data_IF_665078086565
#
_entry.id   IF_665078086565
#
_cell.length_a   1.000
_cell.length_b   1.000
_cell.length_c   1.000
_cell.angle_alpha   90.00
_cell.angle_beta   90.00
_cell.angle_gamma   90.00
#
_symmetry.space_group_name_H-M   'P 1'
#
loop_
_entity.id
_entity.type
_entity.pdbx_description
1 polymer ?
#
# COMPACT_ATOMS: atom_id res chain seq x y z
N UNK A 1 -18.46 39.33 9.40
CA UNK A 1 -18.62 38.76 7.83
C UNK A 1 -19.46 37.94 7.45
N UNK A 2 -19.70 36.92 8.32
CA UNK A 2 -20.15 35.94 8.07
C UNK A 2 -22.19 35.93 8.44
N UNK A 3 -22.13 36.58 9.53
CA UNK A 3 -23.53 37.32 10.07
C UNK A 3 -24.40 37.69 8.90
N UNK A 4 -23.41 38.62 8.49
CA UNK A 4 -23.90 39.73 7.12
C UNK A 4 -24.10 38.79 6.14
N UNK A 5 -24.17 37.99 5.39
CA UNK A 5 -23.77 36.70 4.48
C UNK A 5 -25.53 35.88 4.71
N UNK A 6 -25.66 35.91 5.92
CA UNK A 6 -26.91 35.06 6.74
C UNK A 6 -28.23 36.16 6.35
N UNK A 7 -27.90 37.10 7.10
CA UNK A 7 -29.32 38.16 6.62
C UNK A 7 -29.53 38.46 5.24
N UNK A 8 -28.50 38.53 4.59
CA UNK A 8 -29.08 39.28 3.16
C UNK A 8 -29.78 38.43 2.49
N UNK A 9 -31.21 38.39 2.52
CA UNK A 9 -31.75 37.95 1.59
C UNK A 9 -31.49 38.43 0.11
N UNK A 10 -30.55 38.26 -0.57
CA UNK A 10 -30.42 38.34 -1.82
C UNK A 10 -31.48 37.95 -2.44
N UNK A 11 -31.88 38.54 -3.50
CA UNK A 11 -32.69 37.85 -5.01
C UNK A 11 -32.07 36.93 -5.61
N UNK A 12 -32.51 35.75 -5.76
CA UNK A 12 -31.85 34.79 -6.53
C UNK A 12 -31.95 35.42 -7.96
N UNK A 13 -30.41 35.58 -8.09
CA UNK A 13 -29.98 35.77 -9.45
C UNK A 13 -30.46 34.73 -10.41
N UNK A 14 -31.44 35.52 -11.59
CA UNK A 14 -31.19 34.16 -12.92
C UNK A 14 -30.32 33.75 -13.26
N UNK A 15 -30.02 32.70 -13.05
CA UNK A 15 -28.83 32.56 -14.01
C UNK A 15 -29.29 32.46 -15.59
N UNK A 16 -28.74 32.75 -16.29
CA UNK A 16 -29.41 33.12 -17.89
C UNK A 16 -29.25 31.05 -18.04
N UNK A 17 -30.20 31.22 -19.07
CA UNK A 17 -30.43 29.13 -19.68
C UNK A 17 -29.03 29.18 -20.39
N UNK A 18 -28.65 28.66 -20.35
CA UNK A 18 -27.11 28.63 -21.47
C UNK A 18 -25.65 28.45 -20.87
N UNK A 19 -25.38 28.34 -19.44
CA UNK A 19 -24.29 28.70 -18.66
C UNK A 19 -24.58 26.96 -17.66
N UNK A 20 -24.04 25.96 -18.76
CA UNK A 20 -23.92 24.72 -18.20
C UNK A 20 -22.52 24.15 -17.06
N UNK A 21 -21.60 25.57 -17.00
CA UNK A 21 -20.46 25.25 -15.99
C UNK A 21 -21.14 25.08 -14.52
N UNK A 22 -20.66 23.93 -14.51
CA UNK A 22 -20.91 23.52 -12.69
C UNK A 22 -20.49 24.58 -11.89
N UNK A 23 -21.29 25.05 -11.20
CA UNK A 23 -20.79 26.13 -10.38
C UNK A 23 -19.98 25.95 -9.47
N UNK A 24 -19.14 26.49 -9.52
CA UNK A 24 -17.55 27.11 -8.48
C UNK A 24 -18.54 27.33 -7.00
N UNK A 25 -20.05 27.73 -7.36
CA UNK A 25 -20.60 28.47 -6.03
C UNK A 25 -21.26 27.23 -5.09
N UNK A 26 -20.11 27.02 -4.13
CA UNK A 26 -20.42 26.39 -3.27
C UNK A 26 -21.31 27.09 -2.10
N UNK A 27 -22.35 27.72 -2.50
CA UNK A 27 -23.51 28.29 -1.54
C UNK A 27 -24.42 27.11 -1.67
N UNK A 28 -24.78 26.20 -2.34
CA UNK A 28 -25.45 24.62 -2.09
C UNK A 28 -25.05 24.15 -0.84
N UNK A 29 -23.78 24.14 -0.57
CA UNK A 29 -22.96 23.34 0.80
C UNK A 29 -23.98 24.23 1.82
N UNK A 30 -24.29 25.19 1.94
CA UNK A 30 -25.25 25.96 3.16
C UNK A 30 -27.07 25.83 2.78
N UNK A 31 -27.34 24.93 2.19
CA UNK A 31 -28.90 25.17 2.07
C UNK A 31 -29.25 23.34 2.98
N UNK A 32 -28.64 22.71 2.96
CA UNK A 32 -29.11 21.62 4.21
C UNK A 32 -29.03 22.37 5.69
N UNK A 33 -28.03 23.63 5.99
CA UNK A 33 -27.77 24.21 6.98
C UNK A 33 -28.82 25.29 7.24
N UNK A 34 -29.68 25.56 6.42
CA UNK A 34 -31.06 26.14 6.35
C UNK A 34 -32.52 25.14 6.76
N UNK A 35 -32.54 24.56 7.70
CA UNK A 35 -33.95 24.21 7.53
C UNK A 35 -34.11 22.46 7.56
N UNK A 36 -33.54 22.01 8.11
CA UNK A 36 -33.98 20.26 8.01
C UNK A 36 -34.32 20.13 9.63
N UNK A 37 -36.02 19.07 9.59
CA UNK A 37 -36.63 18.55 10.42
C UNK A 37 -36.11 17.35 10.89
N UNK A 38 -35.37 16.64 10.18
CA UNK A 38 -34.45 15.66 10.86
C UNK A 38 -32.62 15.19 10.05
N UNK A 39 -32.16 14.98 11.21
CA UNK A 39 -30.73 14.95 11.10
C UNK A 39 -30.09 14.27 9.99
N UNK A 40 -30.87 12.73 9.81
CA UNK A 40 -30.37 12.01 8.94
C UNK A 40 -30.78 12.11 7.45
N UNK A 41 -31.66 13.31 7.11
CA UNK A 41 -32.14 13.63 5.88
C UNK A 41 -31.16 14.82 5.42
N UNK A 42 -30.93 15.82 6.78
CA UNK A 42 -29.30 16.80 6.37
C UNK A 42 -28.07 15.72 6.15
N UNK A 43 -27.85 15.12 6.74
CA UNK A 43 -26.22 14.55 6.69
C UNK A 43 -26.20 13.42 4.92
N UNK A 44 -27.79 12.93 4.95
CA UNK A 44 -27.61 12.07 3.65
C UNK A 44 -27.25 13.16 2.35
N UNK A 45 -28.28 14.62 2.32
CA UNK A 45 -28.32 15.61 1.43
C UNK A 45 -26.53 16.18 1.25
N UNK A 46 -26.38 16.65 2.65
CA UNK A 46 -24.71 16.97 2.92
C UNK A 46 -23.54 16.32 1.81
N UNK A 47 -24.09 14.53 2.41
CA UNK A 47 -22.95 13.44 1.61
C UNK A 47 -23.40 13.54 0.01
N UNK A 48 -24.41 13.44 -0.34
CA UNK A 48 -24.86 13.73 -2.28
C UNK A 48 -24.55 14.99 -2.68
N UNK A 49 -24.17 15.80 -1.87
CA UNK A 49 -24.13 16.93 -2.09
C UNK A 49 -22.09 17.19 -2.25
N UNK A 50 -21.57 16.76 -1.15
CA UNK A 50 -20.00 16.18 -1.04
C UNK A 50 -19.35 15.31 -2.30
N UNK A 51 -20.58 14.14 -2.65
CA UNK A 51 -19.70 13.02 -3.21
C UNK A 51 -20.06 13.33 -4.52
N UNK A 52 -21.31 13.68 -5.17
CA UNK A 52 -21.93 14.29 -6.72
C UNK A 52 -21.24 15.49 -6.85
N UNK A 53 -21.04 16.39 -6.00
CA UNK A 53 -19.87 17.87 -6.49
C UNK A 53 -18.64 17.10 -6.57
N UNK A 54 -17.79 16.23 -5.79
CA UNK A 54 -16.31 16.10 -6.25
C UNK A 54 -16.26 15.42 -7.42
N UNK A 55 -17.14 14.40 -7.54
CA UNK A 55 -17.58 13.83 -8.80
C UNK A 55 -17.57 14.47 -9.79
N UNK A 56 -17.95 15.55 -10.01
CA UNK A 56 -18.60 16.59 -11.37
C UNK A 56 -16.96 17.28 -11.36
N UNK A 57 -16.68 17.59 -10.25
CA UNK A 57 -15.34 18.51 -10.37
C UNK A 57 -14.14 17.17 -11.16
N UNK A 58 -14.39 16.13 -10.70
CA UNK A 58 -13.09 14.90 -11.11
C UNK A 58 -13.26 14.99 -12.77
N UNK A 59 -14.50 15.06 -13.29
CA UNK A 59 -14.75 14.36 -14.37
C UNK A 59 -14.57 15.83 -15.30
N UNK A 60 -14.90 16.59 -14.72
CA UNK A 60 -14.32 18.58 -15.54
C UNK A 60 -12.68 18.27 -15.69
N UNK A 61 -12.16 18.40 -14.72
CA UNK A 61 -10.65 17.99 -14.69
C UNK A 61 -10.33 17.15 -15.93
N UNK A 62 -10.86 15.55 -15.57
CA UNK A 62 -10.51 14.88 -16.48
C UNK A 62 -10.52 15.02 -18.02
N UNK A 63 -12.18 15.53 -18.24
CA UNK A 63 -12.14 16.19 -19.74
C UNK A 63 -11.92 17.31 -19.92
N UNK A 64 -11.69 18.33 -19.09
CA UNK A 64 -10.49 19.91 -19.82
C UNK A 64 -8.99 19.22 -19.65
N UNK A 65 -8.42 19.07 -18.72
CA UNK A 65 -7.33 18.98 -18.64
C UNK A 65 -6.24 17.31 -18.61
N UNK A 66 -7.24 16.62 -18.14
CA UNK A 66 -6.59 14.64 -18.79
C UNK A 66 -6.72 14.26 -19.67
N UNK A 67 -7.07 15.21 -20.75
CA UNK A 67 -7.10 14.54 -22.22
C UNK A 67 -5.56 15.14 -23.01
N UNK A 68 -4.57 16.03 -22.14
CA UNK A 68 -3.62 16.41 -22.97
C UNK A 68 -2.28 16.03 -22.63
N UNK A 69 -2.33 15.07 -21.43
CA UNK A 69 -1.03 14.44 -21.33
C UNK A 69 -1.25 12.86 -20.55
N UNK A 70 -0.36 11.91 -21.28
CA UNK A 70 -0.41 10.61 -20.94
C UNK A 70 0.13 10.40 -19.50
N UNK A 71 -1.02 10.65 -17.89
CA UNK A 71 0.43 10.17 -16.86
C UNK A 71 -0.51 9.32 -16.04
N UNK A 72 0.08 8.71 -14.91
CA UNK A 72 -0.64 8.26 -14.05
C UNK A 72 -1.95 8.27 -13.56
N UNK A 73 -2.37 9.74 -13.22
CA UNK A 73 -2.96 10.64 -12.51
C UNK A 73 -4.65 10.60 -13.35
N UNK A 74 -4.40 10.11 -14.62
CA UNK A 74 -5.53 10.41 -16.07
C UNK A 74 -6.00 8.79 -15.84
N UNK A 75 -4.63 7.94 -15.48
CA UNK A 75 -5.96 6.73 -15.97
C UNK A 75 -6.08 6.66 -14.48
N UNK A 76 -6.08 6.71 -12.94
CA UNK A 76 -6.46 6.94 -12.28
C UNK A 76 -8.11 7.41 -11.94
N UNK A 77 -8.00 8.42 -12.67
CA UNK A 77 -8.85 9.31 -12.66
C UNK A 77 -10.26 8.29 -14.06
N UNK A 78 -9.59 7.49 -14.91
CA UNK A 78 -10.32 7.05 -15.78
C UNK A 78 -10.81 5.42 -15.40
N UNK A 79 -10.16 4.92 -14.40
CA UNK A 79 -10.57 3.87 -13.89
C UNK A 79 -11.63 4.06 -12.71
N UNK A 80 -11.68 5.29 -12.01
CA UNK A 80 -12.74 6.06 -10.90
C UNK A 80 -14.03 6.49 -11.76
N UNK A 81 -13.92 6.92 -12.74
CA UNK A 81 -14.98 7.92 -13.85
C UNK A 81 -15.47 7.07 -14.36
N UNK A 82 -14.83 6.04 -15.26
CA UNK A 82 -15.63 5.32 -16.07
C UNK A 82 -15.79 3.88 -15.96
N UNK A 83 -15.26 3.51 -14.99
CA UNK A 83 -15.59 2.10 -14.12
C UNK A 83 -14.29 1.10 -15.06
N UNK A 84 -13.65 1.59 -15.54
CA UNK A 84 -12.87 0.78 -16.44
C UNK A 84 -11.62 0.44 -15.75
N UNK A 85 -10.88 -1.11 -16.10
CA UNK A 85 -9.96 -1.15 -15.07
C UNK A 85 -8.69 -0.73 -16.03
N UNK A 86 -7.91 -0.39 -15.43
CA UNK A 86 -6.32 0.65 -15.85
C UNK A 86 -4.94 -0.26 -15.43
N UNK A 87 -5.31 -0.06 -13.78
CA UNK A 87 -4.65 -1.01 -13.21
C UNK A 87 -4.69 -2.50 -12.52
N UNK A 88 -3.70 -3.25 -12.74
CA UNK A 88 -3.81 -4.87 -12.66
C UNK A 88 -2.55 -5.53 -11.11
N UNK A 89 -3.02 -5.76 -10.18
CA UNK A 89 -2.32 -5.90 -8.74
C UNK A 89 -1.78 -7.12 -9.25
N UNK A 90 -0.09 -7.21 -9.31
CA UNK A 90 0.91 -8.15 -9.58
C UNK A 90 1.18 -8.92 -8.40
N UNK A 91 1.11 -7.71 -7.60
CA UNK A 91 1.89 -8.57 -6.01
C UNK A 91 0.72 -8.01 -5.13
N UNK A 92 -0.35 -8.76 -4.44
CA UNK A 92 -1.21 -8.35 -3.66
C UNK A 92 -1.61 -9.15 -2.69
N UNK A 93 -2.50 -10.33 -3.18
CA UNK A 93 -2.45 -11.63 -2.51
C UNK A 93 -1.48 -12.28 -1.79
N UNK A 94 -1.28 -12.86 -0.92
CA UNK A 94 -0.87 -13.89 -0.49
C UNK A 94 -0.16 -14.94 -1.38
N UNK A 95 -0.82 -15.51 -2.23
CA UNK A 95 -0.52 -16.28 -2.80
C UNK A 95 0.51 -16.41 -3.89
N UNK A 96 0.52 -14.68 -4.69
CA UNK A 96 1.46 -14.09 -5.36
C UNK A 96 2.59 -13.79 -4.89
N UNK A 97 2.41 -13.63 -3.61
CA UNK A 97 3.48 -12.65 -2.99
C UNK A 97 4.45 -14.65 -2.04
N UNK A 98 3.75 -15.33 -1.69
CA UNK A 98 4.21 -16.55 -1.48
C UNK A 98 4.84 -17.41 -2.94
N UNK A 99 4.21 -17.15 -3.72
CA UNK A 99 5.26 -17.29 -4.75
C UNK A 99 6.23 -16.63 -5.16
N UNK A 100 6.60 -15.10 -5.46
CA UNK A 100 7.54 -14.44 -5.25
C UNK A 100 8.68 -14.65 -4.59
N UNK A 101 7.97 -14.93 -2.86
CA UNK A 101 9.12 -14.73 -1.61
C UNK A 101 9.28 -16.58 -1.87
N UNK A 102 8.95 -17.13 -2.40
CA UNK A 102 9.97 -18.53 -2.41
C UNK A 102 10.63 -18.80 -3.90
N UNK A 103 10.24 -17.94 -4.82
CA UNK A 103 11.43 -17.47 -6.17
C UNK A 103 11.97 -17.11 -5.88
N UNK A 104 12.24 -16.05 -4.95
CA UNK A 104 13.46 -15.17 -4.74
C UNK A 104 14.24 -16.31 -3.55
N UNK A 105 13.88 -17.26 -2.36
CA UNK A 105 14.90 -18.22 -1.82
C UNK A 105 15.34 -19.13 -2.98
N UNK A 106 14.90 -19.39 -4.07
CA UNK A 106 15.28 -20.36 -4.91
C UNK A 106 16.73 -20.18 -5.55
N UNK A 107 16.50 -18.36 -5.58
CA UNK A 107 18.01 -17.60 -6.50
C UNK A 107 19.02 -16.53 -5.42
N UNK A 108 18.75 -16.84 -4.15
CA UNK A 108 19.67 -16.45 -3.17
C UNK A 108 20.51 -16.71 -2.66
N UNK A 109 21.62 -16.21 -2.53
CA UNK A 109 22.87 -17.00 -2.33
C UNK A 109 23.71 -15.74 -1.36
N UNK A 110 22.97 -15.56 0.23
CA UNK A 110 23.77 -15.07 1.21
C UNK A 110 24.64 -16.17 1.79
N UNK A 111 25.79 -14.89 2.17
CA UNK A 111 27.11 -15.75 3.19
C UNK A 111 26.57 -15.48 4.14
N UNK A 112 25.55 -16.46 4.66
CA UNK A 112 25.65 -16.22 6.51
C UNK A 112 26.23 -16.75 7.28
N UNK A 113 27.41 -17.29 6.86
CA UNK A 113 28.93 -17.26 7.89
C UNK A 113 29.17 -15.78 7.90
N UNK A 114 29.36 -14.87 6.79
CA UNK A 114 29.98 -13.67 6.95
C UNK A 114 28.73 -12.78 7.77
N UNK A 115 27.43 -12.68 7.32
CA UNK A 115 26.47 -12.15 7.99
C UNK A 115 26.31 -12.39 9.53
N UNK A 116 26.62 -13.46 10.18
CA UNK A 116 26.82 -13.84 11.06
C UNK A 116 28.19 -13.40 12.14
N UNK A 117 29.43 -13.21 10.93
CA UNK A 117 30.54 -12.29 11.79
C UNK A 117 30.35 -11.30 12.12
N UNK A 118 29.90 -10.38 11.24
CA UNK A 118 29.44 -9.02 11.27
C UNK A 118 28.18 -8.83 12.19
N UNK A 119 27.54 -9.71 12.44
CA UNK A 119 27.28 -9.58 13.88
C UNK A 119 27.12 -9.90 15.34
N UNK A 120 29.05 -10.38 15.15
CA UNK A 120 29.61 -10.42 16.76
C UNK A 120 29.72 -9.07 17.48
N UNK A 121 29.33 -8.90 18.43
CA UNK A 121 29.08 -7.68 19.03
C UNK A 121 27.50 -6.89 18.80
N UNK A 122 26.64 -7.42 18.36
CA UNK A 122 25.41 -6.90 18.45
C UNK A 122 24.72 -8.11 19.31
N UNK A 123 23.35 -7.29 19.34
CA UNK A 123 22.30 -8.06 20.22
C UNK A 123 22.49 -9.42 19.88
N UNK A 124 21.83 -10.24 20.77
CA UNK A 124 21.50 -11.36 20.43
C UNK A 124 20.36 -11.99 19.34
N UNK A 125 19.20 -10.55 19.05
CA UNK A 125 18.11 -10.52 18.15
C UNK A 125 18.76 -10.76 16.63
N UNK A 126 19.46 -10.04 16.47
CA UNK A 126 20.37 -10.12 15.22
C UNK A 126 20.16 -11.41 14.43
N UNK A 127 21.38 -12.11 15.71
CA UNK A 127 21.76 -13.65 15.17
C UNK A 127 20.60 -14.38 15.10
N UNK A 128 19.61 -14.21 15.42
CA UNK A 128 17.90 -14.84 15.69
C UNK A 128 17.39 -14.57 14.56
N UNK A 129 17.39 -13.33 13.41
CA UNK A 129 17.04 -13.28 12.51
C UNK A 129 17.50 -13.27 11.60
N UNK A 130 18.94 -13.70 11.61
CA UNK A 130 19.75 -14.22 10.65
C UNK A 130 19.62 -15.68 10.59
N UNK A 131 19.52 -16.82 11.72
CA UNK A 131 18.97 -17.79 11.69
C UNK A 131 17.71 -18.27 10.74
N UNK A 132 16.61 -17.44 11.12
CA UNK A 132 15.73 -17.54 10.83
C UNK A 132 15.51 -17.28 9.19
N UNK A 133 16.31 -16.00 8.67
CA UNK A 133 16.70 -16.47 7.22
C UNK A 133 17.18 -17.41 6.91
N UNK A 134 18.41 -17.87 7.31
CA UNK A 134 19.49 -19.13 6.81
C UNK A 134 18.10 -20.43 6.89
N UNK A 135 17.34 -20.38 7.77
CA UNK A 135 16.34 -21.45 7.66
C UNK A 135 15.46 -21.67 6.66
N UNK A 136 14.86 -20.66 6.25
CA UNK A 136 13.69 -20.51 5.49
C UNK A 136 14.62 -20.68 4.44
N UNK A 137 15.81 -20.58 4.24
CA UNK A 137 16.69 -20.51 2.72
C UNK A 137 17.02 -22.03 2.19
N UNK A 138 17.13 -22.62 3.71
CA UNK A 138 17.10 -24.51 3.92
C UNK A 138 16.26 -25.07 3.36
N UNK A 139 15.10 -24.82 3.90
CA UNK A 139 13.82 -25.61 3.98
C UNK A 139 12.82 -24.89 3.40
N UNK A 140 12.60 -25.73 2.38
CA UNK A 140 12.04 -25.15 0.63
C UNK A 140 10.67 -25.24 1.48
N UNK A 141 10.22 -26.24 1.80
CA UNK A 141 9.40 -26.98 2.00
C UNK A 141 8.40 -26.09 3.28
N UNK A 142 8.90 -25.52 4.08
CA UNK A 142 8.35 -24.65 4.97
C UNK A 142 8.04 -23.25 4.65
N UNK A 143 8.41 -22.84 3.48
CA UNK A 143 8.28 -21.47 2.81
C UNK A 143 6.30 -21.65 2.47
N UNK A 144 5.97 -22.40 2.94
CA UNK A 144 3.90 -22.40 2.42
C UNK A 144 3.89 -21.29 3.33
N UNK A 145 4.70 -20.42 3.85
CA UNK A 145 3.73 -19.22 4.94
C UNK A 145 4.25 -17.74 4.36
N UNK A 146 5.62 -18.27 3.50
CA UNK A 146 5.64 -17.02 2.61
C UNK A 146 6.49 -15.53 3.47
N UNK A 147 7.40 -15.65 4.03
CA UNK A 147 7.90 -14.92 4.87
C UNK A 147 9.45 -14.13 5.14
N UNK A 148 10.25 -14.64 3.82
CA UNK A 148 11.64 -14.65 3.59
C UNK A 148 11.90 -13.15 3.71
N UNK A 149 11.34 -12.14 2.37
CA UNK A 149 11.33 -10.61 1.96
C UNK A 149 10.73 -10.11 4.09
N UNK A 150 9.61 -10.40 4.70
CA UNK A 150 9.53 -9.80 5.91
C UNK A 150 10.69 -10.51 6.68
N UNK A 151 11.03 -11.07 7.20
CA UNK A 151 12.59 -11.50 7.61
C UNK A 151 13.39 -10.63 7.79
N UNK A 152 13.68 -10.47 6.30
CA UNK A 152 14.81 -9.41 4.89
C UNK A 152 14.40 -7.56 6.11
N UNK A 153 13.08 -7.42 6.14
CA UNK A 153 12.43 -6.27 6.24
C UNK A 153 12.75 -6.04 7.93
N UNK A 154 12.73 -6.77 8.44
CA UNK A 154 12.92 -7.02 10.31
C UNK A 154 14.39 -6.63 10.38
N UNK A 155 15.38 -7.20 9.80
CA UNK A 155 16.44 -7.32 9.78
C UNK A 155 16.76 -5.76 9.50
N UNK A 156 16.55 -5.08 8.16
CA UNK A 156 17.09 -4.20 7.81
C UNK A 156 16.45 -2.91 8.85
N UNK A 157 15.25 -2.77 9.58
CA UNK A 157 15.07 -1.53 10.09
C UNK A 157 15.18 -2.11 11.56
N UNK A 158 15.91 -3.30 12.19
CA UNK A 158 15.80 -3.28 13.15
C UNK A 158 17.46 -2.92 13.63
N UNK A 159 18.08 -3.21 12.35
CA UNK A 159 20.21 -3.10 12.55
C UNK A 159 20.57 -2.28 11.81
N UNK A 160 20.09 -1.81 10.33
CA UNK A 160 20.58 -1.13 9.19
C UNK A 160 19.55 0.44 9.40
N UNK A 161 18.52 0.87 9.75
CA UNK A 161 17.73 1.75 9.78
C UNK A 161 18.70 3.18 9.46
N UNK A 162 19.82 2.89 10.45
CA UNK A 162 20.41 4.17 9.95
C UNK A 162 21.38 5.10 8.91
N UNK A 163 21.36 3.35 8.25
CA UNK A 163 21.96 3.14 6.90
C UNK A 163 21.41 3.41 5.82
N UNK A 164 20.13 2.52 5.72
CA UNK A 164 19.18 2.62 4.91
C UNK A 164 17.89 1.93 5.37
N UNK A 165 16.94 2.12 4.26
CA UNK A 165 15.40 1.49 4.63
C UNK A 165 15.14 0.65 3.51
N UNK A 166 14.26 -0.04 3.96
CA UNK A 166 13.81 -1.86 3.64
C UNK A 166 13.02 -1.22 1.93
N UNK A 167 12.04 -0.30 2.41
CA UNK A 167 11.06 0.53 1.53
C UNK A 167 11.80 0.83 0.66
N UNK A 168 12.77 1.76 0.53
CA UNK A 168 13.39 2.24 -0.63
C UNK A 168 14.51 1.42 -0.97
N UNK A 169 15.31 0.71 -0.92
CA UNK A 169 16.16 -1.08 -1.04
C UNK A 169 15.28 -1.07 -2.33
N UNK A 170 13.71 -1.65 -1.83
CA UNK A 170 12.61 -2.45 -2.91
C UNK A 170 12.29 -1.96 -3.78
N UNK A 171 12.15 -0.49 -3.56
CA UNK A 171 11.46 0.85 -4.89
C UNK A 171 12.61 0.96 -5.65
N UNK A 172 13.54 1.20 -5.51
CA UNK A 172 15.10 1.17 -6.43
C UNK A 172 14.91 -0.15 -7.15
N UNK A 173 15.37 -1.61 -6.19
CA UNK A 173 15.31 -2.37 -7.03
C UNK A 173 14.53 -2.40 -8.21
N UNK A 174 12.84 -2.63 -7.51
CA UNK A 174 11.40 -2.96 -8.59
C UNK A 174 11.30 -1.96 -9.49
N UNK A 175 12.09 0.01 -9.10
CA UNK A 175 11.81 0.52 -10.50
C UNK A 175 13.13 0.52 -11.53
N UNK A 176 14.34 -0.21 -10.77
CA UNK A 176 15.35 -0.87 -12.06
C UNK A 176 14.66 -1.69 -12.91
N UNK A 177 14.12 -2.90 -12.21
CA UNK A 177 13.53 -3.96 -13.10
C UNK A 177 12.52 -3.02 -14.05
N UNK A 178 11.77 -2.78 -13.81
CA UNK A 178 10.52 -2.12 -14.68
C UNK A 178 10.97 -1.43 -15.83
N UNK A 179 12.58 -0.15 -15.65
CA UNK A 179 12.68 0.75 -16.41
C UNK A 179 14.01 -0.12 -17.16
N UNK A 180 14.15 -1.54 -16.71
CA UNK A 180 15.63 -2.02 -17.70
C UNK A 180 14.90 -3.35 -18.60
N UNK A 181 13.72 -4.09 -17.58
CA UNK A 181 13.48 -5.28 -18.36
C UNK A 181 11.80 -5.49 -18.82
N UNK A 182 11.60 -4.00 -18.59
CA UNK A 182 9.76 -4.43 -18.65
C UNK A 182 9.23 -3.13 -19.25
N UNK A 183 10.26 -2.40 -20.14
CA UNK A 183 9.72 -1.36 -20.39
C UNK A 183 9.08 -1.28 -21.52
N UNK A 184 8.79 -2.21 -22.31
CA UNK A 184 7.84 -2.48 -23.71
C UNK A 184 6.68 -3.26 -23.19
N UNK A 185 6.91 -3.47 -22.05
CA UNK A 185 5.16 -4.98 -21.59
C UNK A 185 4.46 -3.55 -20.78
N UNK A 186 5.03 -3.10 -20.12
CA UNK A 186 4.46 -2.16 -18.84
C UNK A 186 4.61 -0.70 -19.05
N UNK A 187 3.63 -0.06 -19.55
CA UNK A 187 3.03 1.38 -19.41
C UNK A 187 3.59 2.49 -18.54
N UNK A 188 2.70 2.31 -17.58
CA UNK A 188 2.84 2.45 -15.86
C UNK A 188 2.92 1.38 -14.64
N UNK A 189 3.36 1.95 -13.73
CA UNK A 189 3.31 0.96 -12.30
C UNK A 189 3.70 2.02 -11.08
N UNK A 190 3.05 1.32 -9.78
CA UNK A 190 3.07 2.03 -8.75
C UNK A 190 3.55 0.79 -7.56
N UNK A 191 4.22 1.02 -6.49
CA UNK A 191 4.45 0.21 -5.69
C UNK A 191 3.65 1.01 -4.12
N UNK A 192 2.76 0.05 -3.61
CA UNK A 192 2.64 0.48 -1.82
C UNK A 192 3.28 -0.52 -1.46
N UNK A 193 3.97 -0.26 -0.07
CA UNK A 193 4.26 -0.76 1.00
C UNK A 193 3.28 -1.01 1.84
N UNK A 194 3.10 -1.72 2.45
CA UNK A 194 1.84 -1.85 3.27
C UNK A 194 2.86 -2.56 4.90
N UNK A 195 2.27 -2.49 6.12
CA UNK A 195 2.70 -3.13 6.80
C UNK A 195 0.93 -3.95 7.84
N UNK A 196 1.22 -5.47 7.84
CA UNK A 196 0.15 -5.68 8.80
C UNK A 196 -0.50 -4.70 9.86
N UNK A 197 -1.57 -4.32 9.66
CA UNK A 197 -2.37 -3.62 11.16
C UNK A 197 -3.35 -5.12 11.64
N UNK A 198 -2.76 -5.44 12.61
CA UNK A 198 -3.93 -6.25 13.53
C UNK A 198 -4.75 -5.58 14.37
N UNK A 199 -4.69 -4.56 14.73
CA UNK A 199 -6.08 -3.99 15.12
C UNK A 199 -5.84 -3.84 16.37
N UNK A 200 -4.20 -4.27 17.13
CA UNK A 200 -4.43 -4.52 18.47
C UNK A 200 -3.03 -3.47 19.09
N UNK A 201 -2.93 -2.12 17.96
CA UNK A 201 -2.31 -1.02 18.46
C UNK A 201 -2.29 -0.72 20.32
N UNK A 202 -3.51 -0.40 20.10
CA UNK A 202 -3.82 -0.87 21.55
C UNK A 202 -4.50 -1.98 22.24
N UNK A 203 -3.84 -2.36 23.11
CA UNK A 203 -4.28 -3.81 23.41
C UNK A 203 -5.51 -3.52 24.23
N UNK A 204 -6.53 -4.26 24.18
CA UNK A 204 -7.76 -4.09 24.38
C UNK A 204 -7.67 -4.93 26.09
N UNK A 205 -8.11 -4.14 27.14
CA UNK A 205 -8.17 -4.68 28.25
C UNK A 205 -9.74 -5.70 28.57
N UNK A 206 -9.41 -6.92 29.39
CA UNK A 206 -10.89 -7.48 29.51
C UNK A 206 -10.81 -7.60 31.57
N UNK A 207 -11.99 -7.32 31.25
CA UNK A 207 -12.55 -7.90 32.79
C UNK A 207 -12.88 -9.17 33.50
N UNK A 208 -11.95 -9.93 34.16
CA UNK A 208 -12.55 -11.41 34.25
C UNK A 208 -12.37 -11.38 35.86
N UNK A 209 -13.39 -12.21 36.48
CA UNK A 209 -13.86 -12.13 37.61
C UNK A 209 -13.78 -10.88 38.44
N UNK A 210 -13.89 -9.63 38.08
CA UNK A 210 -13.86 -8.53 38.62
C UNK A 210 -12.16 -7.56 38.54
N UNK A 211 -11.45 -8.33 38.06
CA UNK A 211 -9.99 -8.12 38.23
C UNK A 211 -9.70 -7.93 35.90
N UNK A 212 -8.93 -6.38 36.22
CA UNK A 212 -8.98 -5.98 34.51
C UNK A 212 -7.51 -6.53 34.13
N UNK A 213 -7.14 -7.19 33.31
CA UNK A 213 -6.53 -8.05 32.97
C UNK A 213 -6.15 -7.80 31.21
N UNK A 214 -4.63 -7.54 30.56
CA UNK A 214 -4.37 -7.22 29.39
C UNK A 214 -4.87 -8.83 28.14
N UNK A 215 -5.71 -8.50 26.84
CA UNK A 215 -5.69 -9.44 26.49
C UNK A 215 -4.88 -10.53 26.15
N UNK A 216 -3.55 -10.53 25.59
CA UNK A 216 -2.31 -10.79 25.43
C UNK A 216 -1.77 -11.80 26.95
N UNK A 217 -2.76 -11.86 28.25
CA UNK A 217 -2.43 -12.40 29.45
C UNK A 217 -3.30 -13.85 29.35
N UNK A 218 -4.41 -13.52 28.47
CA UNK A 218 -5.71 -14.52 28.78
C UNK A 218 -6.03 -15.17 27.42
N UNK A 219 -5.14 -14.34 26.29
CA UNK A 219 -5.53 -15.04 24.87
C UNK A 219 -4.42 -14.82 23.64
N UNK A 220 -4.03 -16.52 23.86
CA UNK A 220 -2.93 -16.14 22.34
C UNK A 220 -3.27 -15.18 20.72
N UNK A 221 -4.31 -14.60 20.68
CA UNK A 221 -4.55 -13.36 19.75
C UNK A 221 -3.47 -13.20 18.94
N UNK A 222 -3.16 -12.23 19.79
CA UNK A 222 -2.08 -11.61 19.18
C UNK A 222 -0.74 -12.27 18.35
N UNK A 223 -0.21 -13.49 19.22
CA UNK A 223 0.80 -14.18 18.34
C UNK A 223 0.14 -14.92 16.98
N UNK A 224 -1.03 -15.37 17.54
CA UNK A 224 -1.60 -16.13 16.05
C UNK A 224 -1.77 -14.86 14.63
N UNK A 225 -2.39 -13.68 14.93
CA UNK A 225 -2.31 -13.07 14.32
C UNK A 225 -1.22 -12.00 13.07
N UNK A 226 -0.24 -12.25 14.81
CA UNK A 226 1.09 -11.51 13.89
C UNK A 226 2.09 -12.90 13.59
N UNK A 227 1.72 -14.18 13.42
CA UNK A 227 2.04 -15.09 12.37
C UNK A 227 1.76 -15.26 11.31
N UNK A 228 0.11 -14.99 11.29
CA UNK A 228 -0.95 -14.75 10.27
C UNK A 228 -0.22 -13.71 9.44
N UNK A 229 0.08 -12.69 9.70
CA UNK A 229 0.42 -11.13 9.59
C UNK A 229 1.59 -11.59 8.75
N UNK A 230 2.19 -12.78 9.10
CA UNK A 230 3.85 -12.63 8.21
C UNK A 230 3.68 -12.87 6.67
N UNK A 231 2.42 -13.74 5.82
CA UNK A 231 1.85 -13.84 5.20
C UNK A 231 1.67 -12.84 4.34
N UNK A 232 1.29 -11.55 5.02
CA UNK A 232 0.97 -10.44 4.21
C UNK A 232 2.09 -9.78 3.76
N UNK A 233 1.95 -9.60 1.77
CA UNK A 233 2.58 -9.04 1.11
C UNK A 233 3.53 -7.44 1.47
N UNK A 234 4.90 -7.35 2.14
CA UNK A 234 5.48 -6.24 2.70
C UNK A 234 5.28 -5.43 1.78
N UNK A 235 5.14 -5.75 0.29
CA UNK A 235 5.38 -5.04 -0.96
C UNK A 235 3.86 -5.03 -2.28
N UNK A 236 3.37 -4.27 -2.53
CA UNK A 236 1.94 -4.18 -3.13
C UNK A 236 2.46 -3.59 -4.56
N UNK A 237 2.52 -4.53 -6.06
CA UNK A 237 3.06 -4.24 -7.11
C UNK A 237 1.50 -4.08 -7.90
N UNK A 238 1.27 -3.04 -8.64
CA UNK A 238 0.43 -2.32 -9.44
C UNK A 238 0.89 -2.19 -11.08
N UNK A 239 0.06 -2.14 -11.87
CA UNK A 239 0.58 -1.89 -13.22
C UNK A 239 -0.62 -1.70 -14.30
N UNK A 240 -0.22 -0.99 -15.05
CA UNK A 240 -0.80 -0.94 -16.46
C UNK A 240 -0.02 -1.69 -17.66
N UNK A 241 -0.96 -2.85 -17.98
CA UNK A 241 0.21 -3.44 -19.36
C UNK A 241 0.05 -2.67 -20.62
N UNK A 242 1.30 -2.39 -21.56
CA UNK A 242 1.09 -2.37 -22.73
C UNK A 242 0.41 -3.77 -23.63
N UNK A 243 1.01 -4.62 -23.14
CA UNK A 243 0.19 -5.96 -24.11
C UNK A 243 0.11 -7.19 -22.86
N UNK A 244 -0.54 -7.89 -22.97
CA UNK A 244 -0.99 -9.14 -22.31
C UNK A 244 0.59 -10.36 -22.31
N UNK A 245 0.62 -10.78 -21.17
CA UNK A 245 1.61 -11.20 -20.58
C UNK A 245 0.91 -12.40 -19.49
N UNK A 246 1.67 -13.27 -19.09
CA UNK A 246 1.39 -14.45 -17.96
C UNK A 246 1.73 -14.09 -16.73
N UNK A 247 1.00 -13.39 -16.04
CA UNK A 247 1.71 -13.06 -14.30
C UNK A 247 2.48 -13.86 -13.55
N UNK A 248 2.78 -15.24 -13.80
CA UNK A 248 3.19 -15.67 -13.08
C UNK A 248 4.29 -16.08 -13.14
N UNK A 249 4.82 -16.24 -15.14
CA UNK A 249 6.02 -15.85 -15.81
C UNK A 249 6.81 -14.34 -15.22
N UNK A 250 5.94 -13.22 -15.18
CA UNK A 250 6.34 -11.90 -14.49
C UNK A 250 6.49 -12.12 -13.35
N UNK A 251 5.92 -12.64 -12.11
CA UNK A 251 6.68 -12.83 -10.72
C UNK A 251 7.39 -13.64 -10.76
N UNK A 252 8.01 -14.66 -11.45
CA UNK A 252 9.04 -15.40 -11.44
C UNK A 252 10.38 -14.65 -11.68
N UNK A 253 10.30 -13.99 -12.82
CA UNK A 253 11.12 -13.03 -13.34
C UNK A 253 11.65 -11.99 -12.05
N UNK A 254 10.82 -11.25 -11.81
CA UNK A 254 10.91 -10.07 -10.95
C UNK A 254 11.55 -10.34 -9.66
N UNK A 255 11.21 -11.94 -9.14
CA UNK A 255 11.84 -12.47 -7.79
C UNK A 255 13.08 -12.97 -7.69
N UNK A 256 13.47 -13.48 -8.79
CA UNK A 256 15.18 -13.64 -9.64
C UNK A 256 15.91 -12.28 -9.53
N UNK A 257 15.22 -11.23 -10.36
CA UNK A 257 15.85 -9.83 -9.92
C UNK A 257 16.01 -9.24 -8.72
N UNK A 258 15.00 -9.60 -8.31
CA UNK A 258 15.08 -9.18 -6.54
C UNK A 258 16.10 -9.73 -5.81
N UNK A 259 16.13 -11.56 -5.64
CA UNK A 259 17.12 -12.14 -5.39
C UNK A 259 19.06 -11.82 -5.82
N UNK A 260 19.17 -11.61 -6.85
CA UNK A 260 20.43 -11.02 -7.17
C UNK A 260 20.54 -9.42 -6.60
N UNK A 261 20.14 -8.58 -6.51
CA UNK A 261 20.17 -6.93 -5.91
C UNK A 261 20.46 -7.01 -4.23
N UNK A 262 19.23 -7.97 -3.88
CA UNK A 262 19.00 -8.80 -2.03
C UNK A 262 20.38 -9.35 -2.13
N UNK A 263 21.28 -9.98 -3.08
CA UNK A 263 22.44 -10.71 -2.86
C UNK A 263 23.80 -9.80 -2.41
N UNK A 264 23.64 -8.53 -3.89
CA UNK A 264 24.56 -7.45 -3.74
C UNK A 264 24.87 -6.63 -2.62
N UNK A 265 23.25 -6.24 -2.16
CA UNK A 265 22.63 -5.53 -0.91
C UNK A 265 23.96 -6.29 0.60
N UNK A 266 23.39 -7.54 0.38
CA UNK A 266 24.31 -8.28 2.00
C UNK A 266 25.89 -8.28 1.72
N UNK A 267 26.21 -8.71 0.50
CA UNK A 267 27.69 -8.24 0.10
C UNK A 267 28.70 -7.37 0.44
N UNK A 268 27.58 -6.29 -0.15
CA UNK A 268 28.00 -4.74 0.44
C UNK A 268 28.33 -4.49 1.67
N UNK A 269 26.60 -4.78 2.59
CA UNK A 269 26.96 -4.33 3.71
C UNK A 269 27.98 -5.12 5.03
N UNK A 270 28.54 -6.40 4.38
CA UNK A 270 29.59 -7.30 4.93
C UNK A 270 30.70 -6.84 5.03
N UNK A 271 30.65 -6.18 3.83
CA UNK A 271 32.32 -5.81 3.07
C UNK A 271 32.81 -4.43 4.02
#
# INVERSE_FOLDING_TARGET
MIMNYLRSRKKETIVPAGDYRLANDISGLWKPLKITISNREYFNALIQWDDGWLLSIMKQYFYLEGYKTENKLKYELEELLSNKKQFYSIVKDANHFIRMDKKIVENIHIDFKKLKEYGIGLNSYFNHLVCNIEEKCKDKDNMKKGSFLFNVKMLIEAFFADVCDFNSIMQEIINDFFTTECKDKVEHYFIEFKSPNYGLANMPYIVIDGDVKILDEVSNIHSMLQSDGLNFPVVHIYIKKKEEFKYSEFIDRLARYIAVELNNFFENVTN
#
